data_IF_717444239228
#
_entry.id   IF_717444239228
#
_cell.length_a   1.000
_cell.length_b   1.000
_cell.length_c   1.000
_cell.angle_alpha   90.00
_cell.angle_beta   90.00
_cell.angle_gamma   90.00
#
_symmetry.space_group_name_H-M   'P 1'
#
loop_
_entity.id
_entity.type
_entity.pdbx_description
1 polymer ?
#
# COMPACT_ATOMS: atom_id res chain seq x y z
N UNK A 1 32.64 -11.33 -4.41
CA UNK A 1 31.38 -11.73 -3.06
C UNK A 1 30.24 -12.07 -4.33
N UNK A 2 29.15 -12.99 -4.34
CA UNK A 2 28.64 -13.30 -5.05
C UNK A 2 27.31 -12.40 -4.28
N UNK A 3 26.25 -11.94 -4.87
CA UNK A 3 25.04 -11.43 -4.53
C UNK A 3 23.32 -12.25 -4.95
N UNK A 4 22.61 -11.67 -4.33
CA UNK A 4 21.59 -12.31 -4.70
C UNK A 4 19.88 -11.29 -4.05
N UNK A 5 19.31 -10.51 -5.22
CA UNK A 5 18.19 -9.58 -4.64
C UNK A 5 17.26 -10.88 -4.02
N UNK A 6 17.11 -9.91 -2.52
CA UNK A 6 15.94 -10.77 -1.97
C UNK A 6 14.89 -9.44 -1.56
N UNK A 7 13.53 -9.56 -1.10
CA UNK A 7 12.75 -8.50 -1.77
C UNK A 7 11.97 -8.31 0.29
N UNK A 8 12.14 -7.41 1.03
CA UNK A 8 12.17 -6.68 2.25
C UNK A 8 10.56 -6.76 2.17
N UNK A 9 10.00 -7.05 3.37
CA UNK A 9 8.77 -7.47 4.39
C UNK A 9 8.81 -6.03 5.49
N UNK A 10 7.46 -5.66 5.59
CA UNK A 10 7.38 -4.56 7.25
C UNK A 10 6.44 -5.90 7.83
N UNK A 11 6.65 -5.68 9.03
CA UNK A 11 6.28 -6.38 10.52
C UNK A 11 4.64 -7.32 10.04
N UNK A 12 3.99 -6.69 9.42
CA UNK A 12 2.78 -6.84 8.49
C UNK A 12 2.87 -8.03 7.69
N UNK A 13 3.95 -8.39 7.10
CA UNK A 13 4.28 -8.80 5.71
C UNK A 13 4.29 -8.21 4.62
N UNK A 14 3.78 -6.70 5.12
CA UNK A 14 4.22 -6.01 3.37
C UNK A 14 5.26 -5.88 2.62
N UNK A 15 5.25 -5.78 1.35
CA UNK A 15 6.33 -5.62 0.27
C UNK A 15 6.53 -3.96 0.58
N UNK A 16 7.99 -3.97 1.30
CA UNK A 16 8.90 -2.87 1.17
C UNK A 16 9.44 -2.08 -0.14
N UNK A 17 10.32 -3.58 -0.89
CA UNK A 17 11.44 -2.77 -1.31
C UNK A 17 12.19 -4.17 -1.82
N UNK A 18 13.25 -3.96 -2.54
CA UNK A 18 14.66 -4.85 -2.94
C UNK A 18 15.40 -4.65 -2.28
N UNK A 19 16.46 -5.79 -1.76
CA UNK A 19 17.74 -5.15 -1.06
C UNK A 19 18.25 -6.68 -1.64
N UNK A 20 20.00 -6.48 -1.23
CA UNK A 20 20.63 -7.76 -1.57
C UNK A 20 21.07 -8.52 -0.52
N UNK A 21 21.72 -9.65 0.07
CA UNK A 21 21.80 -10.70 0.40
C UNK A 21 23.43 -11.22 0.13
N UNK A 22 24.43 -10.94 0.40
CA UNK A 22 25.67 -11.09 0.25
C UNK A 22 25.83 -12.74 0.52
N UNK A 23 26.71 -13.29 -0.52
CA UNK A 23 27.25 -14.71 -0.48
C UNK A 23 27.85 -14.93 0.95
N UNK A 24 27.82 -15.97 1.99
CA UNK A 24 28.69 -16.37 2.99
C UNK A 24 30.24 -16.19 2.61
N UNK A 25 31.06 -15.73 3.44
CA UNK A 25 32.41 -15.93 2.58
C UNK A 25 33.21 -17.57 3.11
N UNK A 26 32.54 -18.20 4.09
CA UNK A 26 33.13 -19.32 4.62
C UNK A 26 32.25 -20.14 4.33
N UNK A 27 30.98 -20.33 3.44
CA UNK A 27 30.23 -21.36 2.64
C UNK A 27 29.75 -21.16 1.40
N UNK A 28 30.08 -21.30 0.69
CA UNK A 28 30.09 -21.30 -0.81
C UNK A 28 28.19 -21.67 -1.28
N UNK A 29 27.70 -20.86 -1.63
CA UNK A 29 26.33 -21.17 -1.65
C UNK A 29 25.04 -20.61 -0.61
N UNK A 30 25.80 -20.43 0.39
CA UNK A 30 25.01 -19.59 1.64
C UNK A 30 24.56 -18.65 1.51
N UNK A 31 23.71 -17.75 1.55
CA UNK A 31 23.18 -16.14 1.61
C UNK A 31 23.09 -15.83 3.02
N UNK A 32 23.18 -14.55 3.11
CA UNK A 32 22.94 -14.35 4.66
C UNK A 32 22.03 -12.59 4.23
N UNK A 33 20.49 -13.54 4.01
CA UNK A 33 19.57 -13.27 3.91
C UNK A 33 19.16 -11.93 5.46
N UNK A 34 18.78 -10.92 5.24
CA UNK A 34 18.50 -9.95 6.05
C UNK A 34 17.58 -10.36 6.98
N UNK A 35 16.75 -9.88 7.91
CA UNK A 35 15.93 -9.97 8.59
C UNK A 35 14.83 -9.42 8.15
N UNK A 36 12.97 -10.08 7.85
CA UNK A 36 12.08 -9.55 6.90
C UNK A 36 12.56 -9.44 6.02
N UNK A 37 13.50 -10.15 5.53
CA UNK A 37 13.28 -10.84 3.60
C UNK A 37 12.70 -11.93 3.34
N UNK A 38 12.20 -12.16 1.72
CA UNK A 38 12.22 -13.02 1.26
C UNK A 38 13.02 -13.32 0.00
N UNK A 39 12.81 -14.87 -0.51
CA UNK A 39 13.37 -14.42 -1.86
C UNK A 39 13.05 -14.68 -2.87
N UNK A 40 11.47 -15.12 -2.83
CA UNK A 40 10.37 -15.36 -3.73
C UNK A 40 9.97 -13.45 -4.12
N UNK A 41 10.46 -13.29 -5.55
CA UNK A 41 10.05 -12.28 -5.78
C UNK A 41 8.19 -11.91 -6.00
N UNK A 42 7.70 -10.58 -5.52
CA UNK A 42 6.64 -10.47 -5.18
C UNK A 42 6.02 -10.13 -6.86
N UNK A 43 4.45 -10.28 -7.44
CA UNK A 43 4.01 -10.32 -8.62
C UNK A 43 5.19 -8.99 -9.64
N UNK A 44 5.19 -8.88 -10.38
CA UNK A 44 5.80 -7.68 -11.18
C UNK A 44 5.11 -6.71 -11.45
N UNK A 45 3.78 -6.72 -11.19
CA UNK A 45 2.42 -5.69 -11.36
C UNK A 45 1.58 -5.98 -10.45
N UNK A 46 0.70 -5.32 -9.81
CA UNK A 46 -0.44 -4.82 -9.31
C UNK A 46 -1.32 -3.67 -9.52
N UNK A 47 -2.28 -3.52 -8.98
CA UNK A 47 -3.39 -2.06 -9.22
C UNK A 47 -2.74 -1.59 -8.34
N UNK A 48 -3.37 -0.03 -8.41
CA UNK A 48 -3.06 1.04 -7.37
C UNK A 48 -3.61 1.32 -6.04
N UNK A 49 -4.49 0.39 -5.72
CA UNK A 49 -5.79 -0.45 -4.71
C UNK A 49 -5.32 -1.52 -3.90
N UNK A 50 -4.24 -2.75 -4.64
CA UNK A 50 -4.02 -3.59 -4.17
C UNK A 50 -2.49 -3.52 -3.68
N UNK A 51 -1.84 -3.88 -2.86
CA UNK A 51 -0.76 -4.03 -1.93
C UNK A 51 -0.18 -5.43 -2.03
N UNK A 52 1.22 -6.27 -2.25
CA UNK A 52 1.61 -7.31 -2.28
C UNK A 52 1.80 -7.85 -0.66
N UNK A 53 1.93 -8.89 -0.03
CA UNK A 53 1.60 -9.46 1.40
C UNK A 53 2.14 -10.41 1.21
N UNK A 54 3.36 -10.98 2.10
CA UNK A 54 3.71 -12.21 2.22
C UNK A 54 3.39 -12.85 3.61
N UNK A 55 2.28 -13.90 3.03
CA UNK A 55 1.75 -14.93 4.08
C UNK A 55 2.39 -16.00 4.78
N UNK A 56 4.22 -16.10 5.04
CA UNK A 56 4.92 -16.93 5.24
C UNK A 56 5.29 -18.19 3.68
N UNK A 57 4.32 -18.12 3.12
CA UNK A 57 4.34 -19.33 1.98
C UNK A 57 4.42 -17.99 0.25
N UNK A 58 3.89 -17.62 0.22
CA UNK A 58 3.30 -16.45 -0.78
C UNK A 58 2.99 -15.58 -1.03
N UNK A 59 3.57 -14.66 -1.86
CA UNK A 59 2.19 -13.29 -2.04
C UNK A 59 1.10 -13.70 -2.12
N UNK A 60 0.25 -12.50 -1.46
CA UNK A 60 -0.80 -12.20 -2.00
C UNK A 60 -1.09 -10.99 -2.27
N UNK A 61 -2.14 -10.84 -3.04
CA UNK A 61 -2.39 -9.43 -3.34
C UNK A 61 -3.44 -8.65 -2.53
N UNK A 62 -3.47 -7.73 -1.33
CA UNK A 62 -4.23 -7.36 -0.36
C UNK A 62 -5.03 -5.88 -0.94
N UNK A 63 -6.46 -5.49 -0.71
CA UNK A 63 -6.90 -4.51 -0.56
C UNK A 63 -5.75 -3.04 0.38
N UNK A 64 -5.32 -2.05 -0.32
CA UNK A 64 -5.12 -0.95 0.30
C UNK A 64 -6.69 -0.63 1.29
N UNK A 65 -6.09 0.19 2.24
CA UNK A 65 -7.31 0.41 3.53
C UNK A 65 -7.89 1.91 2.35
N UNK A 66 -9.24 1.55 2.85
CA UNK A 66 -9.88 3.17 1.94
C UNK A 66 -9.39 4.59 2.77
N UNK A 67 -8.43 5.17 2.60
CA UNK A 67 -8.46 6.37 2.93
C UNK A 67 -9.60 7.12 2.87
N UNK A 68 -10.55 6.99 3.61
CA UNK A 68 -12.05 8.47 3.25
C UNK A 68 -11.41 9.59 2.88
N UNK A 69 -11.74 10.16 1.60
CA UNK A 69 -11.32 11.27 1.23
C UNK A 69 -11.99 12.26 2.10
N UNK A 70 -10.87 13.29 2.45
CA UNK A 70 -11.86 14.14 3.68
C UNK A 70 -12.58 15.25 2.53
N UNK A 71 -13.84 15.19 2.58
CA UNK A 71 -14.80 16.07 1.52
C UNK A 71 -14.03 17.93 2.30
N UNK A 72 -14.13 18.35 1.46
CA UNK A 72 -13.88 19.97 1.78
C UNK A 72 -15.11 20.75 2.39
N UNK A 73 -15.25 21.82 3.73
CA UNK A 73 -16.57 22.43 3.99
C UNK A 73 -17.45 22.93 2.57
N UNK A 74 -17.15 23.40 1.78
CA UNK A 74 -17.68 23.55 0.47
C UNK A 74 -18.19 22.44 -0.25
N UNK A 75 -17.49 21.40 -0.64
CA UNK A 75 -17.95 20.17 -1.38
C UNK A 75 -19.13 19.39 -0.30
N UNK A 76 -18.76 19.46 1.04
CA UNK A 76 -20.12 19.16 1.85
C UNK A 76 -21.26 19.80 1.90
N UNK A 77 -20.87 21.32 1.64
CA UNK A 77 -22.30 22.63 1.33
C UNK A 77 -23.22 22.49 0.18
N UNK A 78 -22.12 21.78 -0.84
CA UNK A 78 -22.63 22.00 -2.16
C UNK A 78 -23.37 20.91 -2.32
N UNK A 79 -23.19 19.23 -1.48
CA UNK A 79 -24.04 17.91 -1.60
C UNK A 79 -25.25 18.43 -0.90
N UNK A 80 -24.87 18.78 0.27
CA UNK A 80 -26.08 19.15 1.11
C UNK A 80 -27.07 20.04 0.87
N UNK A 81 -26.75 21.74 -0.15
CA UNK A 81 -27.49 22.01 -1.23
C UNK A 81 -28.28 21.46 -1.87
N UNK A 82 -27.66 20.87 -3.06
CA UNK A 82 -28.31 19.87 -3.55
C UNK A 82 -29.50 18.99 -3.12
N UNK A 83 -29.02 18.15 -2.57
CA UNK A 83 -29.91 17.34 -1.63
C UNK A 83 -30.94 17.85 -0.82
N UNK A 84 -31.50 19.01 -0.88
CA UNK A 84 -31.93 20.61 -0.33
C UNK A 84 -31.90 21.34 -0.66
N UNK A 85 -33.04 21.05 -2.15
CA UNK A 85 -33.27 22.30 -2.91
C UNK A 85 -33.95 23.64 -1.65
N UNK A 86 -34.84 23.42 -1.00
CA UNK A 86 -35.78 24.50 0.05
C UNK A 86 -34.68 24.66 0.80
N UNK A 87 -33.75 24.10 1.02
CA UNK A 87 -32.89 24.86 1.92
C UNK A 87 -31.98 26.53 1.37
N UNK A 88 -31.78 26.08 0.02
CA UNK A 88 -30.80 26.98 -0.68
C UNK A 88 -31.81 28.05 -0.99
N UNK A 89 -33.09 27.66 -1.07
CA UNK A 89 -34.44 28.48 -1.54
C UNK A 89 -34.83 29.51 -0.43
N UNK A 90 -34.86 29.10 0.61
CA UNK A 90 -34.86 29.81 1.76
C UNK A 90 -33.97 31.03 2.20
N UNK A 91 -32.27 30.40 1.79
CA UNK A 91 -30.86 31.04 1.82
C UNK A 91 -31.24 31.96 0.56
N UNK A 92 -31.91 32.04 -0.33
CA UNK A 92 -31.77 32.99 -1.37
C UNK A 92 -33.38 33.69 -1.04
N UNK A 93 -33.61 33.66 -0.04
CA UNK A 93 -34.85 34.58 0.22
C UNK A 93 -34.46 35.54 1.39
N UNK A 94 -33.55 35.18 1.88
CA UNK A 94 -33.20 36.07 2.83
C UNK A 94 -31.52 36.96 2.64
N UNK A 95 -31.17 36.86 1.46
CA UNK A 95 -30.40 37.52 1.39
C UNK A 95 -30.66 38.75 0.39
#
# INVERSE_FOLDING_TARGET
MNQITVYQTNYSGLFVGETIANESPLEPGVFAIPAGCVEIAPPSEWSEEQWPRWNGFKWELIQKPEVQQVETPEEKLAEFLKNNPDVLSLINSNL
#
